data_IF_099347947098
#
_entry.id   IF_099347947098
#
_cell.length_a   1.000
_cell.length_b   1.000
_cell.length_c   1.000
_cell.angle_alpha   90.00
_cell.angle_beta   90.00
_cell.angle_gamma   90.00
#
_symmetry.space_group_name_H-M   'P 1'
#
loop_
_entity.id
_entity.type
_entity.pdbx_description
1 polymer ?
#
# COMPACT_ATOMS: atom_id res chain seq x y z
N UNK A 1 -43.71 21.36 -46.32
CA UNK A 1 -43.21 20.30 -45.38
C UNK A 1 -41.51 20.00 -46.29
N UNK A 2 -40.41 20.29 -45.47
CA UNK A 2 -39.19 19.79 -45.62
C UNK A 2 -38.34 20.63 -44.48
N UNK A 3 -38.17 20.53 -43.51
CA UNK A 3 -37.07 21.00 -42.60
C UNK A 3 -35.52 20.32 -42.73
N UNK A 4 -34.92 21.09 -43.03
CA UNK A 4 -33.42 20.53 -43.06
C UNK A 4 -33.20 20.27 -41.78
N UNK A 5 -32.83 19.39 -40.82
CA UNK A 5 -32.10 18.65 -39.51
C UNK A 5 -30.86 18.86 -40.10
N UNK A 6 -30.13 19.75 -39.44
CA UNK A 6 -28.51 19.33 -39.43
C UNK A 6 -27.86 19.28 -38.68
N UNK A 7 -27.67 17.70 -38.33
CA UNK A 7 -26.81 16.68 -37.03
C UNK A 7 -25.63 17.35 -37.18
N UNK A 8 -25.25 18.37 -36.73
CA UNK A 8 -23.85 19.08 -36.22
C UNK A 8 -23.16 17.82 -35.51
N UNK A 9 -22.13 16.85 -36.14
CA UNK A 9 -21.29 16.12 -35.00
C UNK A 9 -20.54 17.12 -34.07
N UNK A 10 -20.86 17.39 -32.63
CA UNK A 10 -20.49 17.65 -31.72
C UNK A 10 -18.66 16.68 -31.48
N UNK A 11 -17.59 17.26 -31.91
CA UNK A 11 -16.91 16.72 -31.73
C UNK A 11 -16.73 17.40 -30.18
N UNK A 12 -16.60 16.01 -29.37
CA UNK A 12 -15.98 16.39 -27.55
C UNK A 12 -14.64 15.86 -27.60
N UNK A 13 -13.93 16.79 -27.23
CA UNK A 13 -12.26 16.32 -27.21
C UNK A 13 -12.58 15.43 -25.81
N UNK A 14 -11.89 14.12 -25.99
CA UNK A 14 -11.54 12.93 -25.69
C UNK A 14 -10.30 13.82 -24.63
N UNK A 15 -10.89 14.13 -23.11
CA UNK A 15 -10.20 14.64 -21.97
C UNK A 15 -8.56 13.52 -22.23
N UNK A 16 -7.56 14.52 -22.22
CA UNK A 16 -6.43 13.83 -22.01
C UNK A 16 -5.97 12.83 -20.91
N UNK A 17 -5.95 11.81 -20.87
CA UNK A 17 -5.57 11.18 -19.58
C UNK A 17 -4.60 12.01 -18.48
N UNK A 18 -5.28 12.02 -17.39
CA UNK A 18 -4.13 13.20 -16.44
C UNK A 18 -3.12 12.14 -16.09
N UNK A 19 -1.79 12.78 -15.94
CA UNK A 19 -0.58 12.19 -15.56
C UNK A 19 -0.48 11.93 -14.01
N UNK A 20 0.07 11.32 -13.55
CA UNK A 20 0.21 11.01 -11.83
C UNK A 20 1.78 10.69 -11.76
N UNK A 21 2.10 11.34 -10.31
CA UNK A 21 3.23 10.67 -9.50
C UNK A 21 2.56 9.58 -8.78
N UNK A 22 3.80 8.64 -8.55
CA UNK A 22 3.14 7.83 -7.26
C UNK A 22 4.34 7.66 -6.26
N UNK A 23 3.57 7.40 -5.21
CA UNK A 23 4.28 6.70 -3.75
C UNK A 23 3.90 5.27 -3.21
N UNK A 24 4.92 4.63 -3.12
CA UNK A 24 4.87 3.18 -2.67
C UNK A 24 4.81 2.99 -1.06
N UNK A 25 4.08 3.45 -0.25
CA UNK A 25 3.30 2.99 1.31
C UNK A 25 3.94 0.83 1.75
N UNK A 26 4.95 0.77 1.76
CA UNK A 26 4.88 -0.87 2.00
C UNK A 26 5.24 -1.66 3.45
N UNK A 27 4.31 -2.54 4.33
CA UNK A 27 4.38 -2.84 5.04
C UNK A 27 5.52 -4.64 5.04
N UNK A 28 6.31 -4.64 6.07
CA UNK A 28 6.72 -5.74 5.77
C UNK A 28 6.76 -6.82 7.15
N UNK A 29 5.88 -7.91 7.35
CA UNK A 29 5.75 -7.88 8.77
C UNK A 29 5.91 -9.62 8.69
N UNK A 30 6.75 -10.02 9.65
CA UNK A 30 8.10 -11.07 9.79
C UNK A 30 6.89 -11.98 10.96
N UNK A 31 7.19 -13.03 10.11
CA UNK A 31 6.64 -14.39 10.63
C UNK A 31 7.67 -15.27 11.56
N UNK A 32 8.11 -14.87 12.51
CA UNK A 32 9.30 -15.67 12.80
C UNK A 32 8.16 -16.46 14.49
N UNK A 33 8.81 -17.46 14.60
CA UNK A 33 8.69 -17.95 16.22
C UNK A 33 9.33 -17.27 17.31
N UNK A 34 9.12 -17.13 18.45
CA UNK A 34 9.54 -16.50 19.47
C UNK A 34 9.42 -15.12 19.26
N UNK A 35 8.97 -14.56 18.25
CA UNK A 35 9.18 -13.13 17.76
C UNK A 35 10.28 -12.10 17.76
N UNK A 36 11.36 -13.18 16.99
CA UNK A 36 12.85 -12.55 16.61
C UNK A 36 12.97 -12.04 15.19
N UNK A 37 11.59 -12.19 14.30
CA UNK A 37 12.04 -11.19 13.21
C UNK A 37 12.17 -9.74 13.50
N UNK A 38 12.00 -8.99 12.27
CA UNK A 38 12.12 -8.04 12.38
C UNK A 38 11.31 -6.89 11.23
N UNK A 39 10.23 -6.59 11.31
CA UNK A 39 8.86 -6.04 10.82
C UNK A 39 9.30 -4.62 10.45
N UNK A 40 9.11 -4.07 9.07
CA UNK A 40 9.40 -2.41 8.75
C UNK A 40 8.18 -2.07 7.96
N UNK A 41 8.20 -0.77 7.61
CA UNK A 41 8.14 -0.46 6.47
C UNK A 41 9.06 0.16 5.62
N UNK A 42 8.25 0.42 4.04
CA UNK A 42 9.56 1.08 3.29
C UNK A 42 8.54 1.95 2.59
N UNK A 43 8.99 3.06 2.31
CA UNK A 43 8.47 4.08 1.57
C UNK A 43 9.09 4.67 0.49
N UNK A 44 8.74 4.32 -1.04
CA UNK A 44 9.40 4.54 -2.51
C UNK A 44 8.51 5.98 -3.17
N UNK A 45 9.13 6.23 -3.93
CA UNK A 45 8.91 7.43 -4.64
C UNK A 45 9.51 7.59 -5.66
N UNK A 46 9.76 8.64 -6.89
CA UNK A 46 9.89 8.97 -8.09
C UNK A 46 11.79 8.90 -8.06
N UNK A 47 12.60 9.19 -6.99
CA UNK A 47 13.49 9.34 -6.52
C UNK A 47 13.97 8.76 -5.85
N UNK A 48 13.51 8.49 -4.18
CA UNK A 48 14.18 8.16 -2.76
C UNK A 48 13.33 6.71 -2.64
N UNK A 49 14.11 5.76 -1.91
CA UNK A 49 13.86 4.80 -0.93
C UNK A 49 13.81 4.93 0.30
N UNK A 50 13.06 5.49 1.34
CA UNK A 50 12.97 5.39 2.84
C UNK A 50 12.56 3.81 3.22
N UNK A 51 13.68 3.89 4.04
CA UNK A 51 12.97 2.89 5.34
C UNK A 51 12.63 3.75 6.57
N UNK A 52 11.15 3.35 6.68
CA UNK A 52 10.59 3.94 7.47
C UNK A 52 10.51 3.20 9.06
N UNK A 53 9.37 3.36 9.82
CA UNK A 53 9.24 3.22 11.17
C UNK A 53 9.22 1.74 11.03
N UNK A 54 9.93 0.98 12.22
CA UNK A 54 9.95 -0.03 12.85
C UNK A 54 8.50 -1.23 13.20
N UNK A 55 7.87 -1.91 12.42
CA UNK A 55 6.46 -2.00 12.75
C UNK A 55 7.32 -3.40 14.25
N UNK A 56 5.87 -3.69 15.07
CA UNK A 56 6.09 -4.47 16.19
C UNK A 56 5.43 -5.90 15.57
N UNK A 57 6.47 -6.89 16.10
CA UNK A 57 6.40 -8.51 15.69
C UNK A 57 4.87 -9.00 16.24
N UNK A 58 4.70 -9.98 15.07
CA UNK A 58 3.34 -10.78 15.26
C UNK A 58 3.42 -11.59 15.93
N UNK A 59 4.45 -12.16 16.63
CA UNK A 59 4.58 -13.55 16.99
C UNK A 59 5.20 -13.22 18.69
N UNK A 60 5.21 -13.99 19.78
CA UNK A 60 5.98 -14.10 20.86
C UNK A 60 5.93 -15.40 21.44
N UNK A 61 6.75 -15.90 22.10
CA UNK A 61 7.11 -16.76 22.94
C UNK A 61 5.52 -17.72 23.17
N UNK A 62 4.41 -16.92 23.46
CA UNK A 62 3.45 -17.86 23.87
C UNK A 62 2.05 -17.64 22.74
N UNK A 63 2.33 -17.33 21.40
CA UNK A 63 1.68 -17.34 20.02
C UNK A 63 1.95 -15.68 19.78
N UNK A 64 0.66 -15.67 19.51
CA UNK A 64 -0.13 -14.40 18.11
C UNK A 64 -0.21 -13.03 19.46
N UNK A 65 0.35 -11.88 18.91
CA UNK A 65 0.57 -10.65 20.34
C UNK A 65 -0.49 -9.65 18.99
N UNK A 66 -1.63 -9.48 19.70
CA UNK A 66 -2.88 -8.92 18.86
C UNK A 66 -2.33 -7.51 19.56
N UNK A 67 -2.17 -7.10 20.10
CA UNK A 67 -1.95 -5.60 20.72
C UNK A 67 -1.04 -5.06 19.58
N UNK A 68 0.16 -5.61 19.52
CA UNK A 68 1.48 -5.29 18.33
C UNK A 68 0.59 -5.40 17.21
N UNK A 69 -0.25 -6.14 16.67
CA UNK A 69 -0.96 -5.83 15.36
C UNK A 69 -2.13 -4.85 15.42
N UNK A 70 -2.75 -4.71 16.30
CA UNK A 70 -3.68 -3.12 16.90
C UNK A 70 -2.80 -1.63 16.41
N UNK A 71 -1.46 -2.20 17.34
CA UNK A 71 -0.63 -0.90 16.78
C UNK A 71 0.10 -0.83 15.54
N UNK A 72 0.41 -1.81 15.23
CA UNK A 72 1.04 -1.58 13.48
C UNK A 72 -0.14 -1.24 12.81
N UNK A 73 -1.39 -1.80 12.93
CA UNK A 73 -3.00 -1.51 12.30
C UNK A 73 -3.06 0.35 12.16
N UNK A 74 -2.89 0.94 13.76
CA UNK A 74 -2.97 2.16 13.77
C UNK A 74 -1.96 3.19 13.30
N UNK A 75 -0.97 2.55 13.21
CA UNK A 75 0.17 3.55 12.82
C UNK A 75 0.20 3.65 11.01
N UNK A 76 -0.51 2.35 10.35
CA UNK A 76 -0.98 2.34 8.93
C UNK A 76 -1.82 3.05 8.49
N UNK A 77 -2.65 3.08 9.47
CA UNK A 77 -4.02 4.50 8.87
C UNK A 77 -3.88 5.90 9.49
N UNK A 78 -3.01 5.82 10.27
CA UNK A 78 -2.93 7.49 10.31
C UNK A 78 -1.41 7.66 9.73
N UNK A 79 -0.99 6.86 8.78
CA UNK A 79 0.31 6.96 7.82
C UNK A 79 -0.80 7.19 6.35
N UNK A 80 -1.73 6.37 6.02
CA UNK A 80 -2.52 6.25 5.45
C UNK A 80 -3.20 7.92 5.03
N UNK A 81 -3.89 8.40 6.40
CA UNK A 81 -4.77 9.55 6.76
C UNK A 81 -4.05 10.99 6.04
N UNK A 82 -2.24 11.08 6.88
CA UNK A 82 -1.29 11.73 6.78
C UNK A 82 -1.00 11.98 4.85
N UNK A 83 -0.86 10.46 4.56
CA UNK A 83 -1.27 10.95 2.97
C UNK A 83 -2.25 11.54 1.88
N UNK A 84 -3.38 11.30 2.90
CA UNK A 84 -4.63 11.59 2.21
C UNK A 84 -4.51 13.12 2.60
N UNK A 85 -3.93 13.83 3.44
CA UNK A 85 -4.31 14.90 4.06
C UNK A 85 -3.32 15.56 2.87
N UNK A 86 -2.19 14.88 2.79
CA UNK A 86 -1.72 15.35 1.68
C UNK A 86 -1.42 15.86 0.20
N UNK A 87 -2.73 15.13 -0.24
CA UNK A 87 -3.57 15.05 -1.38
C UNK A 87 -3.18 13.81 -2.09
N UNK A 88 -2.73 12.60 -1.34
CA UNK A 88 -2.67 11.43 -2.35
C UNK A 88 -3.89 10.83 -2.16
N UNK A 89 -4.28 10.04 -3.50
CA UNK A 89 -4.83 9.11 -3.28
C UNK A 89 -4.99 8.00 -3.49
N UNK A 90 -5.03 7.06 -2.05
CA UNK A 90 -5.03 5.48 -2.33
C UNK A 90 -5.78 4.62 -3.55
N UNK A 91 -4.81 4.38 -4.50
CA UNK A 91 -4.99 3.93 -5.87
C UNK A 91 -5.09 2.31 -5.66
N UNK A 92 -4.19 1.50 -4.82
CA UNK A 92 -4.50 0.15 -5.17
C UNK A 92 -3.59 -0.55 -3.71
N UNK A 93 -4.06 -1.37 -3.30
CA UNK A 93 -4.05 -2.24 -2.42
C UNK A 93 -3.28 -3.91 -3.04
N UNK A 94 -1.89 -4.07 -2.45
CA UNK A 94 -1.91 -5.89 -2.89
C UNK A 94 -1.09 -6.12 -1.95
N UNK A 95 -1.66 -7.40 -1.55
CA UNK A 95 -1.02 -8.21 -0.26
C UNK A 95 -0.09 -9.52 -1.57
N UNK A 96 0.71 -10.18 -0.45
CA UNK A 96 1.67 -10.66 -0.49
C UNK A 96 1.98 -11.88 0.72
N UNK A 97 2.17 -13.26 0.39
CA UNK A 97 2.92 -13.63 1.74
C UNK A 97 3.57 -14.76 1.35
N UNK A 98 4.91 -15.00 2.19
CA UNK A 98 5.66 -16.37 1.48
C UNK A 98 5.88 -16.63 2.84
N UNK A 99 5.97 -18.01 3.01
CA UNK A 99 6.36 -18.94 3.71
C UNK A 99 7.78 -20.08 3.57
N UNK A 100 8.85 -20.05 4.22
CA UNK A 100 9.24 -21.68 3.89
C UNK A 100 8.31 -22.80 4.20
N UNK A 101 8.35 -23.66 3.08
CA UNK A 101 8.29 -25.19 2.93
C UNK A 101 8.39 -25.77 4.69
N UNK A 102 7.44 -26.43 5.46
CA UNK A 102 7.41 -27.11 6.24
C UNK A 102 8.64 -27.85 6.47
N UNK A 103 9.33 -28.16 7.62
CA UNK A 103 10.62 -28.41 8.34
C UNK A 103 11.76 -27.84 8.14
N UNK A 104 11.53 -26.67 8.44
CA UNK A 104 13.01 -25.78 7.73
C UNK A 104 12.48 -24.74 8.49
N UNK A 105 11.67 -24.54 10.21
CA UNK A 105 12.06 -23.66 11.11
C UNK A 105 10.77 -22.00 11.00
N UNK A 106 9.75 -22.61 10.29
CA UNK A 106 8.44 -22.08 9.93
C UNK A 106 8.38 -20.44 9.97
N UNK A 107 9.37 -19.94 9.40
CA UNK A 107 9.66 -18.92 9.01
C UNK A 107 8.61 -18.32 7.57
N UNK A 108 8.58 -16.98 7.81
CA UNK A 108 7.71 -16.36 6.97
C UNK A 108 7.46 -14.40 6.87
N UNK A 109 7.16 -14.26 5.43
CA UNK A 109 6.95 -12.83 5.19
C UNK A 109 5.66 -12.34 4.92
N UNK A 110 4.84 -11.65 5.66
CA UNK A 110 3.62 -11.21 5.06
C UNK A 110 3.78 -9.67 4.61
N UNK A 111 3.70 -9.33 3.12
CA UNK A 111 3.75 -7.79 2.39
C UNK A 111 2.67 -7.05 2.05
N UNK A 112 2.11 -6.01 2.49
CA UNK A 112 1.40 -5.58 2.09
C UNK A 112 1.68 -4.09 1.52
N UNK A 113 1.52 -3.82 0.07
CA UNK A 113 1.94 -2.39 -0.94
C UNK A 113 0.55 -1.85 -1.28
N UNK A 114 0.58 -0.55 -0.64
CA UNK A 114 -0.26 0.28 -1.01
C UNK A 114 0.54 1.38 -1.42
N UNK A 115 -0.02 1.45 -2.98
CA UNK A 115 -0.09 2.24 -4.19
C UNK A 115 -0.80 3.40 -3.99
N UNK A 116 0.14 4.26 -3.36
CA UNK A 116 -0.97 5.74 -3.65
C UNK A 116 -0.36 6.70 -4.44
N UNK A 117 -1.34 7.53 -5.55
CA UNK A 117 -1.16 8.61 -6.78
C UNK A 117 -1.75 9.75 -6.73
N UNK A 118 -0.85 10.87 -6.80
CA UNK A 118 -1.31 12.00 -7.22
C UNK A 118 -1.15 12.97 -8.35
N UNK A 119 -1.95 13.91 -8.64
CA UNK A 119 -1.90 14.24 -10.13
C UNK A 119 -0.55 15.33 -9.92
N UNK A 120 0.41 15.15 -11.09
CA UNK A 120 1.07 16.01 -12.03
C UNK A 120 0.71 17.53 -11.94
#
# INVERSE_FOLDING_TARGET
MAGLLVVGLSFRPQPAAEAYTYRQFSTIESVVPGGLGRSRVIISDQGDQEVGKDLLNFYSMVGINFKNIANNDRMIVETINNYVAEGWELHTVTTGVNSASEGKGGTGIFITRYLLRKPL
#
